data_IF_586552068745
#
_entry.id   IF_586552068745
#
_cell.length_a   1.000
_cell.length_b   1.000
_cell.length_c   1.000
_cell.angle_alpha   90.00
_cell.angle_beta   90.00
_cell.angle_gamma   90.00
#
_symmetry.space_group_name_H-M   'P 1'
#
loop_
_entity.id
_entity.type
_entity.pdbx_description
1 polymer ?
#
# COMPACT_ATOMS: atom_id res chain seq x y z
N UNK A 1 17.69 -3.41 -15.19
CA UNK A 1 17.09 -2.55 -15.99
C UNK A 1 15.50 -2.39 -15.38
N UNK A 2 15.13 -1.09 -15.71
CA UNK A 2 14.28 -0.19 -15.11
C UNK A 2 13.06 -0.84 -16.12
N UNK A 3 11.83 -1.45 -15.85
CA UNK A 3 11.03 -1.82 -16.82
C UNK A 3 10.36 -0.19 -17.41
N UNK A 4 9.46 -0.85 -18.65
CA UNK A 4 9.15 0.33 -19.30
C UNK A 4 8.04 1.39 -18.42
N UNK A 5 6.99 0.36 -17.60
CA UNK A 5 5.75 1.04 -16.63
C UNK A 5 6.41 1.90 -15.95
N UNK A 6 7.59 1.52 -14.45
CA UNK A 6 8.11 2.07 -13.82
C UNK A 6 8.78 3.77 -14.63
N UNK A 7 9.28 3.31 -15.98
CA UNK A 7 10.25 4.73 -16.37
C UNK A 7 8.91 5.91 -16.49
N UNK A 8 7.75 5.06 -17.12
CA UNK A 8 6.60 5.81 -17.93
C UNK A 8 5.84 6.49 -16.66
N UNK A 9 6.12 5.64 -15.21
CA UNK A 9 5.56 6.64 -14.18
C UNK A 9 6.96 7.64 -13.35
N UNK A 10 7.78 7.66 -13.67
CA UNK A 10 8.81 8.16 -13.37
C UNK A 10 9.10 9.96 -14.49
N UNK A 11 8.99 9.37 -15.45
CA UNK A 11 8.90 10.56 -16.66
C UNK A 11 7.46 11.35 -16.45
N UNK A 12 6.61 10.52 -15.84
CA UNK A 12 5.16 11.71 -15.43
C UNK A 12 5.34 12.43 -14.48
N UNK A 13 6.43 12.42 -13.53
CA UNK A 13 6.48 12.86 -12.10
C UNK A 13 5.56 12.65 -10.99
N UNK A 14 4.29 11.58 -11.99
CA UNK A 14 3.30 11.31 -10.56
C UNK A 14 2.70 9.81 -11.19
N UNK A 15 2.39 9.55 -10.48
CA UNK A 15 1.31 8.36 -10.62
C UNK A 15 0.02 9.28 -9.71
N UNK A 16 -1.36 8.50 -10.88
CA UNK A 16 -2.16 8.49 -10.56
C UNK A 16 -3.52 7.43 -10.68
N UNK A 17 -4.42 7.20 -9.88
CA UNK A 17 -5.62 5.84 -9.70
C UNK A 17 -5.96 5.85 -10.72
N UNK A 18 -6.09 6.78 -11.61
CA UNK A 18 -6.87 7.27 -12.89
C UNK A 18 -6.05 6.31 -14.22
N UNK A 19 -4.84 6.85 -14.01
CA UNK A 19 -3.97 5.83 -15.07
C UNK A 19 -3.73 4.18 -15.41
N UNK A 20 -4.48 3.61 -14.59
CA UNK A 20 -4.70 1.76 -14.55
C UNK A 20 -3.20 1.38 -14.84
N UNK A 21 -2.38 2.49 -14.19
CA UNK A 21 -0.92 1.83 -14.28
C UNK A 21 -0.86 -0.24 -13.49
N UNK A 22 -0.59 -1.72 -14.62
CA UNK A 22 -0.76 -2.83 -14.39
C UNK A 22 1.03 -2.73 -13.47
N UNK A 23 1.18 -3.37 -12.24
CA UNK A 23 2.58 -3.95 -12.14
C UNK A 23 2.39 -5.38 -12.48
N UNK A 24 3.35 -6.45 -12.67
CA UNK A 24 3.32 -7.27 -12.79
C UNK A 24 4.14 -8.08 -11.21
N UNK A 25 5.44 -6.93 -10.79
CA UNK A 25 6.21 -7.25 -9.83
C UNK A 25 5.75 -6.01 -8.35
N UNK A 26 5.90 -6.25 -7.46
CA UNK A 26 6.11 -5.27 -6.96
C UNK A 26 6.95 -4.61 -6.56
N UNK A 27 8.31 -4.65 -7.02
CA UNK A 27 9.60 -4.21 -7.01
C UNK A 27 9.04 -2.88 -7.87
N UNK A 28 8.54 -3.14 -9.47
CA UNK A 28 8.31 -2.18 -10.41
C UNK A 28 7.38 -0.90 -9.68
N UNK A 29 6.45 -1.49 -8.86
CA UNK A 29 5.77 -0.24 -8.26
C UNK A 29 6.92 0.45 -7.24
N UNK A 30 7.42 -0.26 -6.35
CA UNK A 30 8.12 0.16 -5.19
C UNK A 30 9.60 0.88 -5.91
N UNK A 31 9.95 0.80 -7.42
CA UNK A 31 10.81 1.61 -7.89
C UNK A 31 10.38 2.82 -8.24
N UNK A 32 9.09 3.12 -8.61
CA UNK A 32 8.37 4.25 -8.91
C UNK A 32 8.66 5.75 -8.21
N UNK A 33 9.40 5.35 -6.93
CA UNK A 33 9.28 6.21 -5.75
C UNK A 33 11.02 6.15 -4.86
N UNK A 34 11.66 6.61 -6.03
CA UNK A 34 13.28 6.55 -5.59
C UNK A 34 14.10 5.33 -5.15
N UNK A 35 13.54 4.33 -5.44
CA UNK A 35 14.01 3.08 -5.54
C UNK A 35 14.69 1.70 -6.22
N UNK A 36 16.23 1.36 -6.00
CA UNK A 36 16.34 0.66 -6.83
C UNK A 36 15.97 -1.30 -6.45
N UNK A 37 14.89 -1.80 -6.21
CA UNK A 37 15.22 -3.11 -5.96
C UNK A 37 14.77 -3.93 -6.38
N UNK A 38 15.16 -5.20 -6.69
CA UNK A 38 15.23 -6.54 -7.54
C UNK A 38 13.92 -7.79 -7.41
N UNK A 39 13.36 -7.51 -6.05
CA UNK A 39 12.35 -8.16 -5.91
C UNK A 39 12.20 -7.22 -4.35
N UNK A 40 10.32 -7.91 -3.88
CA UNK A 40 9.76 -7.99 -2.72
C UNK A 40 9.18 -8.72 -2.37
N UNK A 41 9.04 -9.30 -1.60
CA UNK A 41 8.45 -10.72 -0.91
C UNK A 41 7.26 -10.07 0.00
N UNK A 42 8.04 -9.32 0.97
CA UNK A 42 6.93 -8.51 2.19
C UNK A 42 5.78 -7.88 1.49
N UNK A 43 4.46 -7.71 2.65
CA UNK A 43 3.76 -6.82 2.15
C UNK A 43 3.74 -5.23 1.94
N UNK A 44 5.01 -4.83 2.02
CA UNK A 44 5.16 -3.47 2.24
C UNK A 44 7.08 -3.03 2.48
N UNK A 45 7.55 -1.69 1.48
CA UNK A 45 8.36 -1.23 2.98
C UNK A 45 8.20 0.24 2.76
N UNK A 46 9.35 0.61 3.21
CA UNK A 46 9.78 1.78 3.15
C UNK A 46 10.44 2.39 2.17
N UNK A 47 10.05 3.40 1.94
CA UNK A 47 10.83 4.43 0.47
C UNK A 47 11.96 5.09 0.95
N UNK A 48 12.30 5.10 2.35
CA UNK A 48 13.36 6.21 2.56
C UNK A 48 13.22 7.35 2.10
N UNK A 49 12.25 7.79 1.90
CA UNK A 49 11.53 9.05 1.40
C UNK A 49 10.35 9.88 1.66
N UNK A 50 10.15 11.16 2.28
CA UNK A 50 9.27 11.66 2.96
C UNK A 50 8.51 10.66 3.43
N UNK A 51 8.60 10.13 4.72
CA UNK A 51 7.92 9.30 5.27
C UNK A 51 6.75 8.98 4.92
N UNK A 52 6.65 7.88 4.14
CA UNK A 52 5.81 6.87 3.30
C UNK A 52 6.49 5.57 3.41
N UNK A 53 5.37 4.70 3.32
CA UNK A 53 5.70 3.69 3.06
C UNK A 53 4.64 2.85 1.82
N UNK A 54 5.12 1.93 1.16
CA UNK A 54 4.62 1.60 -0.36
C UNK A 54 4.06 0.02 0.20
N UNK A 55 2.69 -0.08 0.16
CA UNK A 55 1.69 -1.31 0.82
C UNK A 55 1.03 -1.94 -0.49
N UNK A 56 0.89 -3.31 -0.10
CA UNK A 56 0.18 -4.36 -0.72
C UNK A 56 -0.46 -4.84 0.26
N UNK A 57 -1.38 -4.66 0.55
CA UNK A 57 -2.34 -5.41 1.74
C UNK A 57 -2.74 -6.66 0.54
N UNK A 58 -2.54 -7.61 1.99
CA UNK A 58 -3.30 -8.88 0.96
C UNK A 58 -4.59 -8.99 2.16
N UNK A 59 -5.53 -9.78 1.22
CA UNK A 59 -7.02 -10.00 2.19
C UNK A 59 -7.08 -11.67 2.86
N UNK A 60 -6.24 -12.20 1.52
CA UNK A 60 -6.02 -13.97 1.78
C UNK A 60 -4.87 -14.05 2.85
N UNK A 61 -4.21 -12.73 3.66
CA UNK A 61 -3.21 -13.33 4.54
C UNK A 61 -3.16 -14.20 5.69
N UNK A 62 -2.34 -15.11 6.17
CA UNK A 62 -2.57 -15.89 6.83
C UNK A 62 -2.33 -14.98 8.50
N UNK A 63 -1.90 -13.95 8.89
CA UNK A 63 -1.41 -13.31 9.81
C UNK A 63 -2.54 -12.10 9.74
N UNK A 64 -3.10 -11.14 8.71
CA UNK A 64 -3.52 -10.52 8.97
C UNK A 64 -4.46 -10.87 8.30
N UNK A 65 -5.96 -10.10 9.09
CA UNK A 65 -6.96 -9.41 8.77
C UNK A 65 -7.48 -8.58 7.79
N UNK A 66 -7.41 -8.43 6.46
CA UNK A 66 -7.65 -7.06 5.38
C UNK A 66 -8.77 -7.18 5.08
N UNK A 67 -9.48 -6.16 4.69
CA UNK A 67 -10.72 -5.83 4.48
C UNK A 67 -10.36 -4.60 3.82
N UNK A 68 -11.13 -4.65 2.17
CA UNK A 68 -10.94 -3.19 1.70
C UNK A 68 -12.46 -2.98 1.70
N UNK A 69 -13.23 -1.68 2.10
CA UNK A 69 -14.29 -1.12 1.47
C UNK A 69 -14.70 -1.49 -0.29
N UNK A 70 -16.08 -1.69 -0.24
CA UNK A 70 -16.30 -1.54 -1.64
C UNK A 70 -15.84 -0.40 -2.34
N UNK A 71 -15.96 0.95 -1.80
CA UNK A 71 -15.50 1.68 -2.44
C UNK A 71 -13.92 2.27 -2.52
N UNK A 72 -13.61 1.31 -2.50
CA UNK A 72 -11.93 1.03 -2.37
C UNK A 72 -10.76 2.09 -1.66
N UNK A 73 -11.57 2.93 -0.95
CA UNK A 73 -11.58 4.26 -0.08
C UNK A 73 -11.15 4.21 1.37
N UNK A 74 -11.54 3.04 2.22
CA UNK A 74 -10.86 2.34 3.27
C UNK A 74 -10.54 1.43 3.51
N UNK A 75 -9.13 1.17 3.92
CA UNK A 75 -8.55 -0.17 4.51
C UNK A 75 -8.54 -0.90 5.71
N UNK A 76 -9.09 -1.90 6.24
CA UNK A 76 -9.21 -2.15 7.78
C UNK A 76 -8.15 -3.51 7.86
N UNK A 77 -7.19 -2.97 8.84
CA UNK A 77 -5.96 -4.02 8.92
C UNK A 77 -6.36 -4.28 10.51
N UNK A 78 -6.07 -5.89 10.77
CA UNK A 78 -6.03 -6.37 12.47
C UNK A 78 -5.19 -7.50 11.91
N UNK A 79 -4.28 -8.25 12.83
CA UNK A 79 -3.56 -8.81 13.07
C UNK A 79 -4.57 -9.91 13.52
N UNK A 80 -4.94 -11.26 13.09
CA UNK A 80 -5.48 -12.30 13.91
C UNK A 80 -4.38 -13.10 14.49
N UNK A 81 -5.84 -13.95 15.34
CA UNK A 81 -5.61 -14.57 16.38
C UNK A 81 -5.43 -13.99 18.05
N UNK A 82 -4.40 -13.40 18.81
CA UNK A 82 -4.58 -12.62 20.24
C UNK A 82 -5.15 -11.66 20.05
N UNK A 83 -5.69 -11.28 20.92
CA UNK A 83 -6.54 -10.10 21.22
C UNK A 83 -5.33 -8.58 21.89
N UNK A 84 -4.29 -9.13 22.14
CA UNK A 84 -3.63 -8.36 23.11
C UNK A 84 -1.73 -7.54 22.06
N UNK A 85 -2.08 -8.46 21.19
CA UNK A 85 -0.97 -8.66 20.11
C UNK A 85 -1.82 -7.79 18.79
N UNK A 86 -2.98 -7.89 19.00
CA UNK A 86 -4.13 -7.52 18.22
C UNK A 86 -4.57 -5.65 18.52
N UNK A 87 -4.54 -5.72 19.60
CA UNK A 87 -4.37 -4.48 20.42
C UNK A 87 -3.28 -3.52 20.57
N UNK A 88 -2.03 -4.34 20.36
CA UNK A 88 -0.61 -3.62 20.74
C UNK A 88 -0.64 -3.40 19.37
N UNK A 89 -0.68 -4.01 18.39
CA UNK A 89 -0.60 -3.42 17.15
C UNK A 89 -0.99 -1.95 16.28
N UNK A 90 -2.31 -2.32 17.15
CA UNK A 90 -2.94 -0.83 16.56
C UNK A 90 -2.38 0.68 17.09
N UNK A 91 -2.65 0.17 18.67
CA UNK A 91 -1.43 1.12 19.51
C UNK A 91 -0.38 1.58 18.95
N UNK A 92 0.73 0.48 18.07
CA UNK A 92 1.79 0.85 17.37
C UNK A 92 1.70 2.19 15.98
N UNK A 93 0.20 1.42 15.21
CA UNK A 93 0.18 2.05 13.97
C UNK A 93 -0.08 3.64 14.40
N UNK A 94 -0.72 3.54 15.55
CA UNK A 94 -1.91 5.03 16.18
C UNK A 94 -0.26 5.56 16.25
N UNK A 95 0.62 5.19 17.01
CA UNK A 95 2.17 5.87 17.09
C UNK A 95 2.81 6.09 16.35
N UNK A 96 2.80 5.21 15.19
CA UNK A 96 3.93 5.19 13.76
C UNK A 96 3.25 6.96 12.87
N UNK A 97 1.70 6.25 12.87
CA UNK A 97 0.83 7.20 12.07
C UNK A 97 1.95 7.53 10.76
N UNK A 98 1.87 6.22 9.94
CA UNK A 98 2.16 5.91 8.67
C UNK A 98 1.38 6.63 7.54
N UNK A 99 1.86 6.88 6.73
CA UNK A 99 1.00 6.91 5.05
C UNK A 99 2.12 5.85 4.02
N UNK A 100 0.73 5.78 3.75
CA UNK A 100 0.96 4.22 2.56
C UNK A 100 0.44 4.57 1.14
N UNK A 101 1.11 4.68 0.44
CA UNK A 101 0.74 4.40 -1.10
C UNK A 101 0.49 2.96 -0.77
N UNK A 102 -0.87 2.71 -1.41
CA UNK A 102 -1.24 1.66 -1.83
C UNK A 102 -1.60 1.38 -2.84
N UNK A 103 -0.86 -0.19 -3.20
CA UNK A 103 -0.74 -1.03 -4.51
C UNK A 103 -1.83 -2.35 -4.22
N UNK A 104 -3.01 -2.66 -4.98
CA UNK A 104 -4.04 -3.69 -4.62
C UNK A 104 -3.53 -4.40 -6.05
N UNK A 105 -3.45 -5.93 -5.14
CA UNK A 105 -3.59 -7.37 -5.88
C UNK A 105 -4.52 -7.12 -6.93
N UNK A 106 -4.59 -7.87 -8.09
CA UNK A 106 -5.74 -8.51 -8.66
C UNK A 106 -5.15 -9.67 -9.47
N UNK A 107 -6.09 -9.91 -9.96
CA UNK A 107 -6.23 -12.04 -10.73
C UNK A 107 -6.43 -11.30 -12.02
N UNK A 108 -5.97 -11.64 -13.31
CA UNK A 108 -6.61 -11.93 -14.43
C UNK A 108 -5.94 -12.72 -15.23
N UNK A 109 -7.09 -13.99 -15.42
CA UNK A 109 -6.61 -15.23 -15.76
C UNK A 109 -5.17 -15.55 -14.60
N UNK A 110 -4.07 -16.30 -15.13
CA UNK A 110 -3.27 -16.92 -14.29
C UNK A 110 -2.08 -15.92 -14.44
N UNK A 111 -2.22 -14.45 -14.72
CA UNK A 111 -1.69 -13.49 -14.29
C UNK A 111 -1.90 -12.68 -12.96
N UNK A 112 -1.29 -12.12 -12.30
CA UNK A 112 -1.11 -11.64 -10.88
C UNK A 112 -0.65 -9.87 -11.73
N UNK A 113 -1.68 -8.54 -11.11
CA UNK A 113 -0.96 -7.36 -11.31
C UNK A 113 -1.51 -6.49 -10.01
N UNK A 114 -0.60 -5.56 -10.31
CA UNK A 114 -0.48 -4.55 -8.43
C UNK A 114 -1.13 -3.14 -9.36
N UNK A 115 -2.19 -2.31 -9.07
CA UNK A 115 -2.15 -1.10 -9.25
C UNK A 115 -2.44 -0.49 -8.65
N UNK A 116 -2.35 0.97 -8.43
CA UNK A 116 -1.81 2.14 -7.57
C UNK A 116 -3.39 2.33 -7.00
N UNK A 117 -3.81 2.17 -6.25
CA UNK A 117 -5.17 2.83 -5.42
C UNK A 117 -5.00 4.01 -4.63
N UNK A 118 -3.88 4.92 -4.67
CA UNK A 118 -3.85 5.86 -4.08
C UNK A 118 -3.09 6.10 -3.30
N UNK A 119 -3.28 7.44 -1.94
CA UNK A 119 -2.61 7.42 -0.92
C UNK A 119 -3.01 7.52 0.16
N UNK A 120 -2.55 6.56 1.46
CA UNK A 120 -3.75 6.50 2.40
C UNK A 120 -3.19 6.49 3.68
N UNK A 121 -3.48 7.38 4.88
CA UNK A 121 -3.30 7.97 6.29
C UNK A 121 -4.14 6.69 7.07
N UNK A 122 -3.65 6.45 8.47
CA UNK A 122 -4.97 5.98 9.18
C UNK A 122 -5.71 6.94 10.03
N UNK A 123 -7.01 6.55 9.97
CA UNK A 123 -7.99 7.18 10.76
C UNK A 123 -7.74 6.93 12.05
N UNK A 124 -7.44 8.06 13.18
CA UNK A 124 -7.69 7.23 14.78
C UNK A 124 -8.50 7.46 15.34
N UNK A 125 -9.70 8.15 14.98
CA UNK A 125 -11.17 7.83 15.40
C UNK A 125 -11.63 6.59 14.75
N UNK A 126 -11.81 6.79 13.45
CA UNK A 126 -12.69 5.14 13.05
C UNK A 126 -11.72 3.51 13.55
N UNK A 127 -10.25 4.10 13.61
CA UNK A 127 -9.36 3.20 14.33
C UNK A 127 -9.89 2.69 15.68
N UNK A 128 -10.15 3.63 16.49
CA UNK A 128 -10.42 3.85 17.80
C UNK A 128 -12.16 3.02 18.16
N UNK A 129 -12.77 3.17 17.47
CA UNK A 129 -14.29 2.87 17.00
C UNK A 129 -14.15 1.27 16.56
N UNK A 130 -13.88 0.76 15.41
CA UNK A 130 -13.66 -0.36 14.83
C UNK A 130 -12.55 -1.15 15.49
N UNK A 131 -11.53 -0.93 16.96
CA UNK A 131 -10.75 -1.79 17.27
C UNK A 131 -9.79 -2.20 16.51
N UNK A 132 -9.19 -2.33 15.40
CA UNK A 132 -8.74 -2.72 14.22
C UNK A 132 -8.19 -0.97 13.20
N UNK A 133 -6.81 -0.73 12.95
CA UNK A 133 -6.17 0.20 11.80
C UNK A 133 -6.86 0.42 10.77
N UNK A 134 -7.75 1.81 10.34
CA UNK A 134 -8.36 1.98 9.12
C UNK A 134 -7.41 3.05 8.65
N UNK A 135 -7.07 2.53 7.60
CA UNK A 135 -6.25 3.90 6.61
C UNK A 135 -7.75 3.94 5.62
N UNK A 136 -7.61 5.29 5.27
CA UNK A 136 -8.80 6.14 4.95
C UNK A 136 -7.76 6.73 3.69
N UNK A 137 -8.00 6.80 2.43
CA UNK A 137 -7.39 7.55 0.91
C UNK A 137 -7.60 8.75 1.44
N UNK A 138 -6.88 9.84 1.34
CA UNK A 138 -6.97 11.14 1.10
C UNK A 138 -6.66 11.36 -0.15
N UNK A 139 -5.33 11.02 -1.01
CA UNK A 139 -4.97 11.36 -2.04
C UNK A 139 -5.24 10.33 -2.91
N UNK A 140 -5.56 10.55 -4.76
CA UNK A 140 -5.57 9.77 -5.51
C UNK A 140 -4.38 9.89 -7.03
N UNK A 141 -3.35 10.73 -6.13
CA UNK A 141 -2.19 10.88 -6.78
C UNK A 141 -0.70 10.51 -5.92
N UNK A 142 0.13 10.50 -6.41
CA UNK A 142 1.81 10.23 -5.98
C UNK A 142 2.40 10.57 -6.38
N UNK A 143 3.84 11.71 -5.80
CA UNK A 143 4.78 11.91 -6.95
C UNK A 143 5.52 10.75 -7.30
N UNK A 144 6.53 10.83 -8.22
CA UNK A 144 7.25 9.23 -8.35
C UNK A 144 8.42 10.44 -8.97
N UNK A 145 9.55 9.39 -8.56
CA UNK A 145 11.45 9.94 -8.58
C UNK A 145 11.55 8.64 -9.02
N UNK A 146 12.79 9.33 -9.73
CA UNK A 146 14.44 8.62 -10.32
C UNK A 146 14.97 8.75 -8.52
N UNK A 147 15.67 7.21 -8.88
CA UNK A 147 16.79 7.07 -8.38
C UNK A 147 18.17 7.89 -7.52
#
# INVERSE_FOLDING_TARGET
MIKAITKRAISAGHIKVSDHLRFSLKADAVNCFGREIKSLQCGGTFTGRHDFWVWFPDTDNQEWSNEISKCGTKIYERKKGDAAEAKAYLKKQISDNKKHHVFLRSKVGNSTYYTYRGTFQLSIECSLAEKRAVWTRYDTQAETYAV
#
